data_IF_790917467506
#
_entry.id   IF_790917467506
#
_cell.length_a   1.000
_cell.length_b   1.000
_cell.length_c   1.000
_cell.angle_alpha   90.00
_cell.angle_beta   90.00
_cell.angle_gamma   90.00
#
_symmetry.space_group_name_H-M   'P 1'
#
loop_
_entity.id
_entity.type
_entity.pdbx_description
1 polymer ?
#
# COMPACT_ATOMS: atom_id res chain seq x y z
N UNK A 1 4.45 17.15 4.26
CA UNK A 1 3.46 16.13 3.29
C UNK A 1 2.57 16.94 2.09
N UNK A 2 2.97 16.74 0.57
CA UNK A 2 1.84 16.69 0.27
C UNK A 2 0.83 15.96 -0.14
N UNK A 3 -0.14 15.66 0.31
CA UNK A 3 -1.09 15.08 0.16
C UNK A 3 -1.74 14.47 -1.25
N UNK A 4 -1.63 16.14 -1.92
CA UNK A 4 -2.42 15.43 -3.25
C UNK A 4 -1.37 14.54 -4.02
N UNK A 5 -0.16 14.77 -3.72
CA UNK A 5 1.10 14.11 -4.73
C UNK A 5 0.93 12.74 -4.55
N UNK A 6 1.02 12.49 -3.29
CA UNK A 6 0.66 10.84 -2.52
C UNK A 6 -0.92 10.35 -3.35
N UNK A 7 -1.79 10.83 -3.38
CA UNK A 7 -3.14 10.45 -4.07
C UNK A 7 -3.15 10.75 -5.09
N UNK A 8 -2.31 11.29 -6.15
CA UNK A 8 -1.98 11.22 -7.93
C UNK A 8 -1.26 9.68 -7.93
N UNK A 9 0.20 9.89 -7.35
CA UNK A 9 1.02 8.50 -7.25
C UNK A 9 0.53 7.66 -6.90
N UNK A 10 -0.59 7.24 -6.18
CA UNK A 10 -0.75 5.93 -5.74
C UNK A 10 -1.67 5.40 -6.88
N UNK A 11 -2.80 6.17 -7.29
CA UNK A 11 -3.72 6.19 -8.11
C UNK A 11 -2.94 5.48 -9.40
N UNK A 12 -1.91 5.54 -9.62
CA UNK A 12 -1.14 5.36 -10.90
C UNK A 12 0.01 4.02 -10.29
N UNK A 13 -0.22 3.59 -9.11
CA UNK A 13 0.28 2.13 -8.31
C UNK A 13 -0.32 1.20 -9.75
N UNK A 14 0.71 0.25 -10.11
CA UNK A 14 -0.39 -0.79 -11.02
C UNK A 14 -0.47 -1.92 -10.52
N UNK A 15 -2.09 -2.10 -10.63
CA UNK A 15 -2.90 -2.88 -9.80
C UNK A 15 -2.26 -4.48 -9.92
N UNK A 16 -1.79 -4.85 -11.44
CA UNK A 16 -1.36 -5.86 -10.62
C UNK A 16 -0.01 -6.31 -9.84
N UNK A 17 0.69 -5.06 -9.27
CA UNK A 17 1.11 -5.09 -8.58
C UNK A 17 0.86 -5.10 -7.34
N UNK A 18 -0.16 -4.66 -7.02
CA UNK A 18 -1.28 -4.75 -5.73
C UNK A 18 -1.38 -5.70 -5.31
N UNK A 19 -1.75 -6.67 -6.54
CA UNK A 19 -2.35 -8.21 -6.29
C UNK A 19 -1.43 -8.90 -5.50
N UNK A 20 -0.29 -8.42 -5.57
CA UNK A 20 0.63 -9.49 -5.16
C UNK A 20 0.35 -9.30 -3.34
N UNK A 21 0.06 -8.49 -2.63
CA UNK A 21 -0.47 -7.26 -1.42
C UNK A 21 -1.59 -8.26 -1.03
N UNK A 22 -2.00 -8.60 -1.75
CA UNK A 22 -4.05 -8.83 -1.44
C UNK A 22 -3.70 -9.42 0.20
N UNK A 23 -4.72 -9.37 0.46
CA UNK A 23 -4.69 -9.81 2.08
C UNK A 23 -3.70 -9.28 2.93
N UNK A 24 -2.85 -7.89 2.61
CA UNK A 24 -1.86 -7.24 3.24
C UNK A 24 -1.87 -6.35 3.99
N UNK A 25 -1.12 -5.44 4.85
CA UNK A 25 -1.00 -4.27 5.24
C UNK A 25 0.12 -3.54 4.42
N UNK A 26 0.24 -2.38 3.88
CA UNK A 26 1.41 -2.34 3.33
C UNK A 26 1.64 -0.65 3.52
N UNK A 27 3.09 -0.83 3.69
CA UNK A 27 3.64 0.69 4.19
C UNK A 27 4.05 1.51 2.71
N UNK A 28 3.48 2.74 1.94
CA UNK A 28 3.92 3.08 1.16
C UNK A 28 4.92 4.26 1.54
N UNK A 29 5.81 4.63 0.68
CA UNK A 29 6.44 6.39 1.40
C UNK A 29 5.48 7.06 0.67
N UNK A 30 5.84 7.84 1.47
CA UNK A 30 4.82 9.48 1.61
C UNK A 30 4.36 10.09 0.28
N UNK A 31 5.34 9.87 -0.70
CA UNK A 31 4.75 10.05 -1.81
C UNK A 31 4.14 9.19 -2.89
N UNK A 32 4.15 8.06 -2.13
CA UNK A 32 3.47 6.57 -2.66
C UNK A 32 3.26 5.98 -4.01
N UNK A 33 4.95 6.18 -4.19
CA UNK A 33 5.25 5.15 -5.32
C UNK A 33 5.99 4.29 -4.98
N UNK A 34 6.13 3.87 -3.77
CA UNK A 34 7.22 3.53 -4.01
C UNK A 34 7.07 2.18 -2.11
N UNK A 35 6.48 1.14 -2.21
CA UNK A 35 6.77 0.03 -1.35
C UNK A 35 7.55 -0.34 0.04
N UNK A 36 7.48 -0.07 0.87
CA UNK A 36 8.67 -0.15 2.04
C UNK A 36 8.67 -1.50 2.32
N UNK A 37 7.07 -1.69 2.96
CA UNK A 37 7.16 -3.38 3.62
C UNK A 37 5.45 -3.19 3.58
N UNK A 38 5.49 -4.87 3.69
CA UNK A 38 3.94 -4.92 3.61
C UNK A 38 4.32 -6.67 4.68
N UNK A 39 2.75 -6.74 5.21
CA UNK A 39 2.69 -7.91 5.90
C UNK A 39 1.39 -8.11 6.34
N UNK A 40 0.52 -9.66 6.82
CA UNK A 40 -0.85 -9.41 6.97
C UNK A 40 -1.05 -8.86 8.30
N UNK A 41 -0.05 -9.17 8.84
CA UNK A 41 -0.55 -8.32 10.56
C UNK A 41 0.41 -6.67 10.78
N UNK A 42 -0.42 -5.70 10.52
CA UNK A 42 -0.25 -4.68 10.83
C UNK A 42 0.38 -4.06 11.81
N UNK A 43 0.71 -5.07 13.04
CA UNK A 43 1.37 -4.67 14.09
C UNK A 43 2.95 -4.93 13.74
N UNK A 44 3.38 -6.03 12.52
CA UNK A 44 4.50 -5.82 12.26
C UNK A 44 5.01 -5.10 11.65
N UNK A 45 4.53 -4.32 10.65
CA UNK A 45 4.13 -3.34 9.45
C UNK A 45 5.60 -2.35 10.40
N UNK A 46 5.45 -1.62 11.58
CA UNK A 46 7.06 -1.52 12.19
C UNK A 46 8.11 -1.77 11.98
N UNK A 47 8.40 -2.68 12.38
CA UNK A 47 9.47 -3.35 12.68
C UNK A 47 10.31 -3.36 10.87
N UNK A 48 8.76 -3.70 10.41
CA UNK A 48 9.86 -4.14 8.95
C UNK A 48 9.87 -2.74 8.09
N UNK A 49 9.45 -1.78 8.32
CA UNK A 49 9.95 -0.26 7.94
C UNK A 49 11.25 0.11 8.34
N UNK A 50 10.93 -0.15 10.11
CA UNK A 50 12.87 0.14 10.56
C UNK A 50 13.67 -0.56 10.44
N UNK A 51 13.73 -1.90 9.59
CA UNK A 51 14.58 -2.94 9.30
C UNK A 51 14.59 -2.40 7.71
N UNK A 52 13.84 -2.05 7.05
CA UNK A 52 14.29 -1.33 5.54
C UNK A 52 14.97 -0.01 5.83
N UNK A 53 14.71 0.60 6.74
CA UNK A 53 15.77 1.99 7.34
C UNK A 53 15.01 2.77 7.03
N UNK A 54 13.68 3.01 7.06
CA UNK A 54 12.86 4.20 6.82
C UNK A 54 11.81 3.88 8.38
N UNK A 55 11.30 5.19 8.37
CA UNK A 55 10.95 5.75 9.81
C UNK A 55 9.72 5.41 9.72
N UNK A 56 8.77 4.63 10.97
CA UNK A 56 7.57 3.91 10.70
C UNK A 56 6.31 5.64 10.72
N UNK A 57 6.59 6.70 11.24
CA UNK A 57 5.68 7.54 11.07
C UNK A 57 5.93 8.36 9.84
N UNK A 58 6.83 8.02 9.26
CA UNK A 58 6.84 8.57 7.90
C UNK A 58 6.52 7.45 6.53
N UNK A 59 5.30 7.35 7.01
CA UNK A 59 5.27 6.15 5.80
C UNK A 59 3.42 5.83 5.54
N UNK A 60 3.11 5.96 5.00
CA UNK A 60 1.64 5.49 4.98
C UNK A 60 0.91 4.53 4.92
N UNK A 61 0.13 3.97 5.72
CA UNK A 61 -0.25 2.54 5.62
C UNK A 61 -1.79 2.47 5.00
N UNK A 62 -1.86 1.44 4.32
CA UNK A 62 -2.85 1.36 3.68
C UNK A 62 -3.16 -0.90 3.28
N UNK A 63 -4.46 -0.99 3.50
CA UNK A 63 -4.94 -2.58 3.60
C UNK A 63 -5.22 -2.47 1.94
N UNK A 64 -4.52 -3.48 1.62
CA UNK A 64 -5.18 -3.90 0.07
C UNK A 64 -6.05 -5.00 0.14
N UNK A 65 -7.20 -4.63 -0.43
CA UNK A 65 -8.14 -5.59 -0.46
C UNK A 65 -8.71 -5.78 -1.86
N UNK A 66 -8.41 -6.84 -2.00
CA UNK A 66 -9.04 -7.33 -3.58
C UNK A 66 -10.22 -7.53 -4.20
N UNK A 67 -11.10 -7.54 -3.15
CA UNK A 67 -12.10 -7.60 -3.39
C UNK A 67 -12.42 -6.07 -4.17
N UNK A 68 -12.23 -4.66 -3.82
CA UNK A 68 -12.25 -3.67 -4.10
C UNK A 68 -11.75 -4.09 -5.72
N UNK A 69 -10.92 -4.20 -6.27
CA UNK A 69 -10.16 -4.79 -7.27
C UNK A 69 -11.21 -5.45 -8.68
N UNK A 70 -11.49 -6.36 -7.90
CA UNK A 70 -12.77 -7.16 -8.44
C UNK A 70 -14.10 -6.81 -9.08
N UNK A 71 -14.65 -5.53 -7.90
CA UNK A 71 -15.52 -4.91 -8.50
C UNK A 71 -15.04 -4.12 -9.60
N UNK A 72 -14.09 -3.76 -10.45
CA UNK A 72 -14.21 -3.10 -11.95
C UNK A 72 -14.11 -4.29 -13.00
N UNK A 73 -14.42 -5.56 -12.44
CA UNK A 73 -14.19 -6.53 -13.55
C UNK A 73 -15.38 -7.30 -13.80
N UNK A 74 -15.60 -6.92 -12.66
CA UNK A 74 -17.01 -8.02 -12.54
C UNK A 74 -18.57 -7.62 -12.60
N UNK A 75 -18.33 -7.38 -12.92
CA UNK A 75 -19.00 -7.58 -12.19
C UNK A 75 -20.09 -7.53 -12.67
N UNK A 76 -19.82 -7.53 -12.48
CA UNK A 76 -20.49 -7.42 -12.85
C UNK A 76 -21.45 -7.65 -13.11
N UNK A 77 -21.06 -8.06 -13.48
CA UNK A 77 -21.11 -8.31 -13.01
C UNK A 77 -21.88 -8.59 -13.56
#
# INVERSE_FOLDING_TARGET
>A
MNTQEYRENRSHFPVAELAKYRGQWVAFSLDGRTIIASNEDLSKIDSLVVAAGEDPEQVALERIDLDDFCLGGAETH
#
